data_IF_452567926274
#
_entry.id   IF_452567926274
#
_cell.length_a   1.000
_cell.length_b   1.000
_cell.length_c   1.000
_cell.angle_alpha   90.00
_cell.angle_beta   90.00
_cell.angle_gamma   90.00
#
_symmetry.space_group_name_H-M   'P 1'
#
loop_
_entity.id
_entity.type
_entity.pdbx_description
1 polymer ?
#
# COMPACT_ATOMS: atom_id res chain seq x y z
N UNK A 1 -10.33 -16.85 6.59
CA UNK A 1 -9.96 -16.30 5.29
C UNK A 1 -9.54 -17.35 4.69
N UNK A 2 -9.78 -18.08 3.73
CA UNK A 2 -8.74 -18.96 2.62
C UNK A 2 -9.63 -18.70 1.32
N UNK A 3 -7.93 -17.52 0.96
CA UNK A 3 -8.63 -16.97 -0.65
C UNK A 3 -7.79 -15.96 -0.85
N UNK A 4 -7.12 -16.30 -2.45
CA UNK A 4 -5.73 -15.42 -2.98
C UNK A 4 -6.60 -14.06 -2.71
N UNK A 5 -5.84 -13.23 -2.51
CA UNK A 5 -5.91 -11.52 -2.78
C UNK A 5 -5.73 -11.58 -3.96
N UNK A 6 -6.63 -10.28 -4.84
CA UNK A 6 -5.88 -10.00 -6.21
C UNK A 6 -4.68 -8.51 -5.44
N UNK A 7 -4.22 -8.46 -7.12
CA UNK A 7 -3.11 -7.25 -6.50
C UNK A 7 -3.39 -6.02 -5.61
N UNK A 8 -4.77 -5.61 -6.88
CA UNK A 8 -5.43 -4.11 -5.84
C UNK A 8 -6.09 -4.60 -3.91
N UNK A 9 -6.34 -5.80 -3.70
CA UNK A 9 -6.65 -6.09 -2.39
C UNK A 9 -5.35 -6.31 -1.94
N UNK A 10 -4.45 -6.58 -2.31
CA UNK A 10 -3.13 -6.74 -1.17
C UNK A 10 -2.80 -5.33 -1.19
N UNK A 11 -2.64 -4.77 -2.27
CA UNK A 11 -2.32 -3.22 -2.19
C UNK A 11 -2.60 -2.39 -0.85
N UNK A 12 -4.13 -2.56 -1.10
CA UNK A 12 -5.38 -2.02 0.09
C UNK A 12 -4.64 -2.87 1.66
N UNK A 13 -4.73 -3.82 1.59
CA UNK A 13 -4.60 -4.81 2.97
C UNK A 13 -2.93 -4.13 3.22
N UNK A 14 -1.76 -3.82 2.40
CA UNK A 14 -0.46 -3.39 2.94
C UNK A 14 -1.19 -2.12 3.51
N UNK A 15 -2.15 -1.06 2.80
CA UNK A 15 -1.91 0.69 3.46
C UNK A 15 -2.61 0.33 4.64
N UNK A 16 -4.14 -0.64 4.62
CA UNK A 16 -4.44 -0.34 5.93
C UNK A 16 -3.61 -1.06 7.64
N UNK A 17 -2.53 -2.04 6.59
CA UNK A 17 -1.77 -2.38 7.33
C UNK A 17 -0.46 -1.87 8.18
N UNK A 18 -0.08 -0.74 7.30
CA UNK A 18 0.80 0.24 7.77
C UNK A 18 0.09 1.45 8.38
N UNK A 19 -1.07 1.83 7.88
CA UNK A 19 -2.19 2.64 8.47
C UNK A 19 -2.30 1.98 10.24
N UNK A 20 -2.80 1.32 10.44
CA UNK A 20 -2.59 1.06 11.43
C UNK A 20 -1.12 1.24 12.59
N UNK A 21 0.08 0.72 11.69
CA UNK A 21 1.25 0.90 12.43
C UNK A 21 1.69 2.29 13.04
N UNK A 22 1.21 3.02 11.89
CA UNK A 22 1.56 4.35 11.84
C UNK A 22 1.07 5.25 13.55
N UNK A 23 -0.34 4.69 13.21
CA UNK A 23 -1.38 4.62 14.69
C UNK A 23 -0.64 4.26 15.89
N UNK A 24 -0.10 3.21 15.71
CA UNK A 24 -0.12 2.59 17.07
C UNK A 24 1.53 3.56 17.14
N UNK A 25 1.89 3.52 16.89
CA UNK A 25 3.33 4.96 16.70
C UNK A 25 3.13 5.99 17.53
N UNK A 26 1.73 6.24 17.81
CA UNK A 26 1.25 7.97 17.58
C UNK A 26 1.33 8.45 16.81
N UNK A 27 1.32 7.99 15.61
CA UNK A 27 1.53 9.09 14.66
C UNK A 27 2.79 9.94 14.23
N UNK A 28 4.00 9.57 15.00
CA UNK A 28 4.87 10.45 15.03
C UNK A 28 5.85 10.53 13.83
N UNK A 29 5.94 9.53 13.21
CA UNK A 29 6.69 9.10 11.83
C UNK A 29 6.54 10.33 10.78
N UNK A 30 6.90 10.72 10.30
CA UNK A 30 6.57 12.02 8.69
C UNK A 30 7.18 11.18 7.81
N UNK A 31 8.04 10.31 7.70
CA UNK A 31 8.07 9.21 6.65
C UNK A 31 6.96 8.20 6.65
N UNK A 32 6.46 7.90 7.03
CA UNK A 32 5.50 6.71 7.39
C UNK A 32 3.81 7.44 6.69
N UNK A 33 3.88 9.11 7.33
CA UNK A 33 2.85 9.83 6.98
C UNK A 33 2.98 10.15 5.28
N UNK A 34 4.12 10.44 5.21
CA UNK A 34 4.61 10.77 3.32
C UNK A 34 3.91 9.70 2.60
N UNK A 35 4.68 8.32 2.82
CA UNK A 35 4.45 7.28 2.37
C UNK A 35 2.83 7.23 2.09
N UNK A 36 1.67 6.78 3.33
CA UNK A 36 0.59 6.65 3.45
C UNK A 36 -0.34 8.02 2.74
N UNK A 37 0.13 9.41 2.50
CA UNK A 37 -0.57 10.13 1.82
C UNK A 37 -0.55 10.10 0.45
N UNK A 38 1.08 9.34 -0.11
CA UNK A 38 0.91 9.04 -1.81
C UNK A 38 0.25 7.47 -2.22
N UNK A 39 -0.03 6.76 -0.95
CA UNK A 39 -0.45 5.40 -1.30
C UNK A 39 -1.78 5.35 -1.30
N UNK A 40 -2.59 6.33 -0.83
CA UNK A 40 -4.30 6.69 -0.39
C UNK A 40 -4.84 6.81 -1.80
N UNK A 41 -6.11 6.54 -2.39
CA UNK A 41 -6.47 6.03 -3.39
C UNK A 41 -7.70 7.04 -3.43
N UNK A 42 -7.60 8.38 -3.33
CA UNK A 42 -8.38 9.32 -3.07
C UNK A 42 -8.78 10.08 -4.55
N UNK A 43 -7.49 10.33 -4.79
CA UNK A 43 -7.68 11.85 -5.75
C UNK A 43 -8.40 11.03 -7.37
N UNK A 44 -7.66 9.64 -7.85
CA UNK A 44 -7.84 9.13 -8.95
C UNK A 44 -9.66 8.10 -9.11
N UNK A 45 -10.38 8.67 -10.43
CA UNK A 45 -11.51 7.60 -10.14
C UNK A 45 -11.33 6.47 -11.09
N UNK A 46 -9.99 5.72 -11.42
CA UNK A 46 -9.42 4.88 -11.54
C UNK A 46 -9.63 3.80 -10.06
N UNK A 47 -9.02 4.50 -9.52
CA UNK A 47 -8.69 3.98 -7.93
C UNK A 47 -6.71 3.74 -7.60
N UNK A 48 -6.41 4.44 -8.24
CA UNK A 48 -4.97 4.00 -8.44
C UNK A 48 -4.56 4.91 -7.24
N UNK A 49 -3.18 5.07 -6.39
CA UNK A 49 -2.68 5.76 -6.00
C UNK A 49 -2.64 7.42 -5.95
N UNK A 50 -2.46 7.60 -5.27
CA UNK A 50 -2.36 9.92 -5.41
C UNK A 50 -1.06 9.64 -6.00
N UNK A 51 -0.15 8.96 -5.42
CA UNK A 51 1.83 8.83 -6.55
C UNK A 51 1.49 7.64 -7.01
N UNK A 52 1.35 7.97 -8.78
CA UNK A 52 1.08 6.90 -9.56
C UNK A 52 2.64 6.28 -9.36
N UNK A 53 3.91 6.97 -8.88
CA UNK A 53 5.19 6.01 -9.36
C UNK A 53 4.70 5.01 -7.72
N UNK A 54 3.85 5.17 -7.22
CA UNK A 54 3.95 3.81 -6.17
C UNK A 54 3.77 2.45 -6.46
N UNK A 55 2.32 2.81 -7.36
CA UNK A 55 2.10 1.61 -8.30
C UNK A 55 2.94 0.69 -9.32
N UNK A 56 4.02 1.23 -9.55
CA UNK A 56 4.90 0.60 -9.95
C UNK A 56 5.70 -0.16 -9.50
N UNK A 57 6.65 0.82 -8.09
CA UNK A 57 6.74 0.03 -6.94
C UNK A 57 6.11 -1.06 -6.30
N UNK A 58 4.72 -0.97 -6.18
CA UNK A 58 3.97 -2.41 -5.92
C UNK A 58 4.08 -3.45 -6.72
N UNK A 59 3.78 -3.13 -7.96
CA UNK A 59 3.52 -4.05 -8.82
C UNK A 59 5.30 -4.78 -8.76
N UNK A 60 6.49 -4.11 -8.80
CA UNK A 60 7.92 -4.69 -8.80
C UNK A 60 8.10 -5.18 -7.66
N UNK A 61 7.57 -4.97 -6.46
CA UNK A 61 7.50 -6.14 -4.82
C UNK A 61 6.72 -7.17 -4.90
N UNK A 62 5.18 -7.26 -5.59
CA UNK A 62 4.44 -8.09 -5.69
C UNK A 62 5.50 -9.36 -6.65
N UNK A 63 5.93 -9.01 -7.60
CA UNK A 63 6.97 -9.67 -8.53
C UNK A 63 7.85 -10.33 -7.29
N UNK A 64 8.89 -9.79 -6.92
CA UNK A 64 10.23 -10.23 -6.22
C UNK A 64 9.08 -11.15 -5.02
N UNK A 65 7.92 -10.81 -4.39
CA UNK A 65 7.44 -11.66 -3.13
C UNK A 65 6.98 -12.97 -4.16
N UNK A 66 6.53 -13.24 -5.19
CA UNK A 66 6.41 -14.26 -5.64
C UNK A 66 7.49 -15.37 -6.40
N UNK A 67 8.66 -14.71 -6.88
CA UNK A 67 9.98 -15.17 -6.91
C UNK A 67 10.51 -15.98 -5.91
N UNK A 68 10.61 -15.58 -4.60
CA UNK A 68 10.92 -15.65 -3.88
C UNK A 68 10.52 -16.88 -3.12
N UNK A 69 9.64 -17.75 -3.62
CA UNK A 69 8.30 -18.70 -2.99
C UNK A 69 8.61 -19.88 -3.43
#
# INVERSE_FOLDING_TARGET
MNGSLTINEAYRAMFKFIEQYYERGGRRSEDIAIMLSGMAQTLWTDGGPNDPAQWDDWITAVKAARSDG
#
